data_IF_281884266338
#
_entry.id   IF_281884266338
#
_cell.length_a   1.000
_cell.length_b   1.000
_cell.length_c   1.000
_cell.angle_alpha   90.00
_cell.angle_beta   90.00
_cell.angle_gamma   90.00
#
_symmetry.space_group_name_H-M   'P 1'
#
loop_
_entity.id
_entity.type
_entity.pdbx_description
1 polymer ?
#
# COMPACT_ATOMS: atom_id res chain seq x y z
N UNK A 1 -35.58 11.54 14.57
CA UNK A 1 -34.73 10.85 13.85
C UNK A 1 -33.01 11.25 14.43
N UNK A 2 -32.21 10.52 14.94
CA UNK A 2 -30.67 10.63 15.36
C UNK A 2 -29.60 10.33 14.54
N UNK A 3 -28.95 10.93 13.78
CA UNK A 3 -27.68 11.34 12.55
C UNK A 3 -26.24 10.51 13.71
N UNK A 4 -26.07 8.78 13.71
CA UNK A 4 -25.11 8.84 14.33
C UNK A 4 -23.54 8.85 13.67
N UNK A 5 -22.38 8.83 14.13
CA UNK A 5 -20.84 9.05 14.11
C UNK A 5 -20.92 8.12 12.97
N UNK A 6 -21.31 6.66 13.03
CA UNK A 6 -21.21 5.64 12.37
C UNK A 6 -21.89 5.61 11.33
N UNK A 7 -23.23 6.28 11.20
CA UNK A 7 -24.44 5.99 10.14
C UNK A 7 -23.98 7.21 9.15
N UNK A 8 -23.01 8.40 9.43
CA UNK A 8 -22.25 9.44 8.77
C UNK A 8 -20.92 9.16 8.05
N UNK A 9 -20.20 7.60 8.68
CA UNK A 9 -19.45 7.30 7.83
C UNK A 9 -19.67 6.29 6.76
N UNK A 10 -20.74 5.43 7.37
CA UNK A 10 -21.17 4.48 6.17
C UNK A 10 -22.17 5.51 5.10
N UNK A 11 -22.64 6.35 5.34
CA UNK A 11 -23.25 7.55 4.34
C UNK A 11 -22.08 7.79 3.42
N UNK A 12 -20.67 8.33 4.14
CA UNK A 12 -19.79 8.60 3.08
C UNK A 12 -19.27 7.94 2.42
N UNK A 13 -18.94 6.54 2.83
CA UNK A 13 -18.69 5.45 2.32
C UNK A 13 -19.66 4.81 1.25
N UNK A 14 -20.78 5.10 0.98
CA UNK A 14 -22.08 4.55 -0.03
C UNK A 14 -21.21 5.90 -1.25
N UNK A 15 -21.24 7.16 -1.12
CA UNK A 15 -20.49 7.71 -2.22
C UNK A 15 -19.32 7.74 -2.53
N UNK A 16 -18.01 6.92 -1.69
CA UNK A 16 -16.77 6.67 -2.16
C UNK A 16 -17.41 5.98 -3.47
N UNK A 17 -17.87 4.22 -2.93
CA UNK A 17 -18.39 3.28 -3.99
C UNK A 17 -18.93 4.15 -4.87
N UNK A 18 -19.76 4.81 -4.90
CA UNK A 18 -21.08 5.28 -6.29
C UNK A 18 -19.97 6.10 -7.06
N UNK A 19 -19.35 7.20 -6.38
CA UNK A 19 -18.65 7.95 -7.44
C UNK A 19 -17.02 7.17 -8.01
N UNK A 20 -16.52 6.41 -7.17
CA UNK A 20 -15.26 5.64 -7.43
C UNK A 20 -16.17 4.61 -8.78
N UNK A 21 -16.86 3.96 -8.49
CA UNK A 21 -17.31 2.93 -9.51
C UNK A 21 -17.75 3.69 -10.58
N UNK A 22 -18.03 4.74 -10.56
CA UNK A 22 -18.89 5.65 -11.88
C UNK A 22 -17.39 6.40 -12.73
N UNK A 23 -16.38 6.32 -11.72
CA UNK A 23 -15.55 6.49 -12.11
C UNK A 23 -14.27 5.80 -12.79
N UNK A 24 -14.11 4.73 -12.64
CA UNK A 24 -13.99 3.63 -13.65
C UNK A 24 -14.30 3.18 -14.45
N UNK A 25 -15.93 2.91 -14.24
CA UNK A 25 -16.76 2.30 -15.75
C UNK A 25 -17.10 3.44 -16.86
N UNK A 26 -17.65 4.30 -16.40
CA UNK A 26 -18.10 5.40 -17.66
C UNK A 26 -17.03 6.15 -17.99
N UNK A 27 -15.71 6.33 -18.04
CA UNK A 27 -14.86 7.18 -17.80
C UNK A 27 -14.56 7.30 -19.57
N UNK A 28 -15.44 6.99 -20.57
CA UNK A 28 -15.50 7.51 -21.91
C UNK A 28 -14.84 8.84 -22.36
N UNK A 29 -15.00 9.94 -21.44
CA UNK A 29 -14.25 11.34 -21.87
C UNK A 29 -13.54 12.03 -20.51
N UNK A 30 -11.97 11.46 -20.30
CA UNK A 30 -11.31 11.88 -18.49
C UNK A 30 -11.17 13.29 -18.85
N UNK A 31 -12.29 14.28 -19.12
CA UNK A 31 -12.37 15.61 -19.12
C UNK A 31 -13.09 16.23 -17.79
N UNK A 32 -14.02 15.13 -16.74
CA UNK A 32 -14.18 15.26 -15.97
C UNK A 32 -14.21 14.95 -14.49
N UNK A 33 -12.97 15.73 -13.79
CA UNK A 33 -12.22 14.44 -12.50
C UNK A 33 -13.34 14.98 -11.66
N UNK A 34 -14.46 15.21 -11.26
CA UNK A 34 -15.26 16.04 -10.39
C UNK A 34 -15.52 14.64 -9.45
N UNK A 35 -15.84 13.46 -10.33
CA UNK A 35 -16.08 12.11 -9.32
C UNK A 35 -14.81 11.70 -8.26
N UNK A 36 -13.38 11.96 -9.00
CA UNK A 36 -12.55 11.54 -8.29
C UNK A 36 -12.16 12.73 -7.12
N UNK A 37 -12.42 13.80 -7.62
CA UNK A 37 -12.28 14.34 -6.58
C UNK A 37 -13.58 14.52 -5.27
N UNK A 38 -14.58 14.51 -5.61
CA UNK A 38 -15.74 13.76 -4.63
C UNK A 38 -15.37 12.76 -3.59
N UNK A 39 -14.76 11.65 -4.52
CA UNK A 39 -14.21 9.89 -3.26
C UNK A 39 -13.06 10.42 -2.58
N UNK A 40 -12.31 11.27 -3.10
CA UNK A 40 -10.94 11.75 -2.17
C UNK A 40 -11.91 12.26 -0.82
N UNK A 41 -12.82 13.38 -1.03
CA UNK A 41 -13.44 13.76 -0.22
C UNK A 41 -14.11 12.95 0.93
N UNK A 42 -15.06 12.22 0.43
CA UNK A 42 -16.03 11.21 1.08
C UNK A 42 -15.24 10.02 1.51
N UNK A 43 -14.05 9.36 0.74
CA UNK A 43 -13.10 8.54 1.36
C UNK A 43 -12.81 8.85 2.74
N UNK A 44 -11.63 10.34 2.31
CA UNK A 44 -11.22 10.76 3.82
C UNK A 44 -12.52 10.91 4.82
N UNK A 45 -13.51 11.73 4.64
CA UNK A 45 -14.60 11.96 5.72
C UNK A 45 -15.04 10.33 6.20
N UNK A 46 -15.07 9.10 5.42
CA UNK A 46 -15.29 7.74 5.36
C UNK A 46 -14.18 7.69 6.86
N UNK A 47 -13.27 7.65 6.42
CA UNK A 47 -11.90 7.08 7.35
C UNK A 47 -12.00 7.91 8.71
N UNK A 48 -11.97 9.03 8.91
CA UNK A 48 -11.96 9.82 9.72
C UNK A 48 -12.87 9.36 11.05
N UNK A 49 -14.29 9.43 10.18
CA UNK A 49 -15.05 8.65 11.05
C UNK A 49 -15.72 7.91 11.68
N UNK A 50 -14.93 6.58 10.49
CA UNK A 50 -14.78 4.98 10.85
C UNK A 50 -13.57 4.74 12.02
N UNK A 51 -12.79 5.50 12.06
CA UNK A 51 -11.45 5.68 13.36
C UNK A 51 -11.84 5.81 14.04
N UNK A 52 -12.72 7.28 14.51
CA UNK A 52 -13.02 7.70 15.59
C UNK A 52 -14.31 6.50 16.16
N UNK A 53 -15.11 6.09 15.40
CA UNK A 53 -16.10 5.31 15.94
C UNK A 53 -15.44 3.94 16.21
N UNK A 54 -14.31 3.49 16.04
CA UNK A 54 -13.49 2.44 16.34
C UNK A 54 -13.10 3.06 17.81
N UNK A 55 -12.10 3.99 17.76
CA UNK A 55 -12.13 4.64 19.23
C UNK A 55 -12.84 4.75 20.28
N UNK A 56 -14.03 5.06 20.28
CA UNK A 56 -15.21 5.16 20.62
C UNK A 56 -15.19 4.39 21.04
N UNK A 57 -15.31 2.90 20.69
CA UNK A 57 -15.71 1.10 20.88
C UNK A 57 -14.68 1.08 22.44
N UNK A 58 -13.31 1.49 21.93
CA UNK A 58 -12.24 1.23 22.58
C UNK A 58 -12.05 1.73 24.37
N UNK A 59 -12.45 3.34 23.93
CA UNK A 59 -12.86 4.41 24.86
C UNK A 59 -13.29 5.51 24.55
N UNK A 60 -14.46 6.25 24.43
CA UNK A 60 -15.25 7.31 24.49
C UNK A 60 -14.58 8.54 24.58
N UNK A 61 -13.86 8.32 25.45
CA UNK A 61 -12.92 9.83 25.43
C UNK A 61 -12.02 10.06 24.60
N UNK A 62 -11.32 9.06 23.93
CA UNK A 62 -9.95 9.10 23.12
C UNK A 62 -10.35 10.00 22.03
N UNK A 63 -11.40 10.50 21.01
CA UNK A 63 -11.44 10.81 20.17
C UNK A 63 -11.67 12.62 20.69
N UNK A 64 -11.64 13.18 21.93
CA UNK A 64 -12.03 14.51 21.93
C UNK A 64 -11.14 15.28 22.84
N UNK A 65 -10.86 16.67 22.31
CA UNK A 65 -10.42 17.67 22.69
C UNK A 65 -10.99 18.25 24.11
N UNK A 66 -9.80 18.19 25.10
CA UNK A 66 -10.33 18.86 26.23
C UNK A 66 -11.64 18.52 26.78
N UNK A 67 -12.73 17.44 27.14
CA UNK A 67 -13.77 17.14 27.30
C UNK A 67 -13.85 18.20 29.00
N UNK A 68 -14.55 19.21 28.57
CA UNK A 68 -14.86 19.68 29.94
C UNK A 68 -15.59 18.66 31.19
N UNK A 69 -14.81 18.79 32.53
CA UNK A 69 -14.98 18.05 33.60
C UNK A 69 -16.66 18.00 34.19
N UNK A 70 -16.60 19.59 33.79
CA UNK A 70 -18.20 19.81 34.55
C UNK A 70 -19.39 18.43 33.59
N UNK A 71 -19.00 18.39 32.28
CA UNK A 71 -20.09 17.76 31.10
C UNK A 71 -19.55 15.99 31.52
N UNK A 72 -18.22 16.12 31.94
CA UNK A 72 -18.08 14.56 31.96
C UNK A 72 -19.04 14.28 33.38
N UNK A 73 -18.85 14.81 34.55
CA UNK A 73 -19.53 14.79 35.49
C UNK A 73 -20.94 14.75 35.40
N UNK A 74 -21.63 15.53 34.63
CA UNK A 74 -23.00 15.65 33.89
C UNK A 74 -23.54 14.03 33.07
N UNK A 75 -22.68 13.83 32.86
CA UNK A 75 -22.65 12.38 31.89
C UNK A 75 -22.73 11.48 32.69
N UNK A 76 -22.16 10.81 33.62
CA UNK A 76 -21.64 10.06 35.01
C UNK A 76 -23.28 10.42 35.45
N UNK A 77 -23.61 11.23 36.24
CA UNK A 77 -24.43 11.08 36.74
C UNK A 77 -25.68 10.69 36.00
N UNK A 78 -25.63 10.59 34.56
CA UNK A 78 -27.12 10.06 33.94
C UNK A 78 -27.01 8.76 33.62
N UNK A 79 -25.34 8.40 33.35
CA UNK A 79 -25.27 6.91 33.24
C UNK A 79 -25.83 5.93 34.36
N UNK A 80 -25.28 6.81 35.70
CA UNK A 80 -25.19 6.09 36.78
C UNK A 80 -26.88 5.65 37.66
N UNK A 81 -27.82 7.12 36.73
CA UNK A 81 -29.35 7.34 37.47
C UNK A 81 -30.26 6.32 36.92
N UNK A 82 -29.96 5.87 35.08
CA UNK A 82 -30.99 5.89 34.01
C UNK A 82 -30.40 4.17 33.85
N UNK A 83 -31.36 3.47 33.92
CA UNK A 83 -31.15 2.47 33.40
C UNK A 83 -30.90 1.50 31.84
N UNK A 84 -30.54 3.15 31.33
CA UNK A 84 -30.33 3.06 29.64
C UNK A 84 -29.06 3.30 29.08
N UNK A 85 -28.39 2.59 28.33
CA UNK A 85 -27.31 2.45 27.89
C UNK A 85 -27.45 4.03 27.28
N UNK A 86 -26.72 4.99 27.53
CA UNK A 86 -26.57 6.29 26.70
C UNK A 86 -25.17 5.98 26.25
N UNK A 87 -24.72 6.40 25.54
CA UNK A 87 -23.49 6.56 25.27
C UNK A 87 -22.60 8.09 25.24
N UNK A 88 -21.54 8.34 25.49
CA UNK A 88 -20.81 9.69 25.62
C UNK A 88 -21.28 10.23 24.19
N UNK A 89 -21.06 10.11 23.22
CA UNK A 89 -21.35 10.94 21.95
C UNK A 89 -22.81 10.73 21.86
N UNK A 90 -23.33 10.42 22.10
CA UNK A 90 -25.01 10.52 21.89
C UNK A 90 -25.90 11.57 23.11
N UNK A 91 -24.90 11.53 23.95
CA UNK A 91 -25.01 12.68 25.09
C UNK A 91 -24.87 13.97 24.68
N UNK A 92 -23.47 14.08 24.10
CA UNK A 92 -22.69 15.31 23.66
C UNK A 92 -23.67 15.63 22.42
N UNK A 93 -24.61 15.12 21.64
CA UNK A 93 -25.12 15.85 20.22
C UNK A 93 -25.97 17.23 20.59
N UNK A 94 -26.09 17.07 21.94
CA UNK A 94 -27.31 18.37 22.29
C UNK A 94 -26.39 19.17 22.82
N UNK A 95 -24.93 19.41 23.13
CA UNK A 95 -24.07 20.03 24.09
C UNK A 95 -22.77 21.20 22.86
N UNK A 96 -23.20 22.42 23.08
CA UNK A 96 -21.99 23.16 22.17
C UNK A 96 -20.67 22.93 22.47
N UNK A 97 -20.10 23.44 21.98
CA UNK A 97 -18.55 24.03 22.09
C UNK A 97 -17.78 22.45 22.51
N UNK A 98 -17.90 21.52 22.16
CA UNK A 98 -17.09 20.44 22.07
C UNK A 98 -16.29 20.26 20.98
N UNK A 99 -15.06 20.16 20.93
CA UNK A 99 -14.19 19.41 19.85
C UNK A 99 -14.17 18.01 20.10
N UNK A 100 -13.70 17.75 18.34
CA UNK A 100 -13.49 16.15 18.57
C UNK A 100 -11.58 16.59 18.15
N UNK A 101 -10.52 15.76 18.58
CA UNK A 101 -9.51 15.57 17.86
C UNK A 101 -9.51 15.64 16.21
N UNK A 102 -8.64 16.95 15.79
CA UNK A 102 -8.07 16.44 14.48
C UNK A 102 -7.64 15.57 13.61
N UNK A 103 -7.44 15.35 12.35
CA UNK A 103 -7.07 14.26 11.56
C UNK A 103 -6.03 13.41 11.87
N UNK A 104 -4.89 14.90 12.04
CA UNK A 104 -3.37 13.95 12.39
C UNK A 104 -3.71 13.58 14.27
N UNK A 105 -4.12 14.26 14.91
CA UNK A 105 -4.08 13.42 16.13
C UNK A 105 -5.15 12.43 16.09
N UNK A 106 -5.75 12.06 15.43
CA UNK A 106 -6.50 10.99 15.25
C UNK A 106 -6.12 9.64 14.96
N UNK A 107 -5.43 9.92 13.63
CA UNK A 107 -4.38 8.90 13.10
C UNK A 107 -3.17 8.62 14.06
N UNK A 108 -2.45 9.44 15.00
CA UNK A 108 -1.34 8.84 15.77
C UNK A 108 -2.33 8.21 17.40
N UNK A 109 -3.33 8.90 17.50
CA UNK A 109 -4.12 8.55 18.61
C UNK A 109 -4.69 6.66 18.11
N UNK A 110 -5.23 6.28 16.67
CA UNK A 110 -5.39 5.07 16.50
C UNK A 110 -4.10 4.31 16.71
N UNK A 111 -3.34 4.92 15.57
CA UNK A 111 -1.86 3.84 15.42
C UNK A 111 -1.36 3.24 16.90
N UNK A 112 -1.51 4.68 17.80
CA UNK A 112 -1.07 4.33 19.10
C UNK A 112 -1.92 2.82 19.97
N UNK A 113 -3.00 3.30 19.50
CA UNK A 113 -4.25 2.23 20.31
C UNK A 113 -3.95 1.10 19.89
N UNK A 114 -3.64 0.56 18.81
CA UNK A 114 -3.97 -0.57 18.18
C UNK A 114 -2.74 -0.69 17.53
N UNK A 115 -2.00 -0.78 17.95
CA UNK A 115 -0.06 -1.01 17.20
C UNK A 115 -0.46 -0.50 15.87
N UNK A 116 -1.06 -0.06 15.24
CA UNK A 116 -1.36 -0.05 13.59
C UNK A 116 0.18 0.15 13.00
N UNK A 117 0.39 -0.97 11.84
CA UNK A 117 1.47 -0.37 11.46
C UNK A 117 2.03 0.79 10.52
N UNK A 118 3.35 0.19 10.24
CA UNK A 118 3.77 2.16 9.19
C UNK A 118 3.25 1.85 8.10
N UNK A 119 2.78 1.13 7.27
CA UNK A 119 2.34 1.30 5.74
C UNK A 119 0.51 2.26 6.38
N UNK A 120 0.03 1.23 7.17
CA UNK A 120 -1.37 1.72 7.51
C UNK A 120 -1.31 3.77 7.92
N UNK A 121 -0.21 3.93 8.44
CA UNK A 121 -0.37 5.15 9.34
C UNK A 121 0.03 6.01 8.23
N UNK A 122 0.96 5.71 6.87
CA UNK A 122 1.64 6.91 6.15
C UNK A 122 0.96 6.86 5.11
N UNK A 123 -0.38 5.75 4.60
CA UNK A 123 -1.63 5.63 4.02
C UNK A 123 -2.72 7.13 4.43
N UNK A 124 -3.11 6.63 5.50
CA UNK A 124 -3.51 7.56 6.29
C UNK A 124 -3.47 8.90 6.00
N UNK A 125 -2.17 9.33 6.58
CA UNK A 125 -1.56 11.10 6.70
C UNK A 125 -1.52 11.45 4.97
N UNK A 126 -1.51 10.08 3.71
CA UNK A 126 -1.37 10.60 2.71
C UNK A 126 -2.66 10.87 2.35
N UNK A 127 -3.87 10.23 2.68
CA UNK A 127 -5.36 10.95 2.43
C UNK A 127 -5.64 11.82 2.96
N UNK A 128 -4.88 12.27 3.82
CA UNK A 128 -5.00 13.92 4.71
C UNK A 128 -4.58 14.44 3.74
N UNK A 129 -3.27 14.46 3.59
CA UNK A 129 -2.55 15.40 2.38
C UNK A 129 -3.36 15.89 1.11
N UNK A 130 -4.02 14.48 0.58
CA UNK A 130 -4.52 14.75 -0.74
C UNK A 130 -5.83 15.66 -0.85
N UNK A 131 -6.30 15.11 0.48
CA UNK A 131 -7.75 15.73 0.51
C UNK A 131 -7.76 17.23 0.32
N UNK A 132 -6.51 17.88 1.20
CA UNK A 132 -6.34 19.00 1.50
C UNK A 132 -5.86 19.51 -0.13
N UNK A 133 -5.26 18.92 -0.89
CA UNK A 133 -4.16 19.61 -2.18
C UNK A 133 -5.60 19.90 -2.71
N UNK A 134 -6.71 18.13 -2.52
CA UNK A 134 -7.92 18.38 -3.60
C UNK A 134 -8.91 19.71 -3.00
N UNK A 135 -8.82 20.18 -1.44
CA UNK A 135 -9.98 21.32 -1.63
C UNK A 135 -9.22 22.40 -1.54
N UNK A 136 -8.04 22.89 -0.93
CA UNK A 136 -7.59 24.17 -0.80
C UNK A 136 -6.36 24.45 -2.17
N UNK A 137 -5.91 24.00 -2.65
CA UNK A 137 -4.91 23.91 -3.57
C UNK A 137 -5.13 24.07 -5.18
N UNK A 138 -5.69 22.48 -5.40
CA UNK A 138 -5.50 21.88 -6.75
C UNK A 138 -4.87 20.77 -6.46
N UNK A 139 -4.96 19.89 -7.96
CA UNK A 139 -3.75 18.95 -7.64
C UNK A 139 -3.49 18.72 -9.44
N UNK A 140 -2.11 18.55 -9.50
CA UNK A 140 -1.82 19.00 -11.05
C UNK A 140 -1.60 17.25 -11.56
N UNK A 141 -3.10 16.89 -12.62
CA UNK A 141 -3.02 15.87 -13.01
C UNK A 141 -2.01 15.03 -13.78
N UNK A 142 -0.72 15.90 -13.99
CA UNK A 142 0.24 15.53 -15.15
C UNK A 142 1.52 14.81 -14.17
N UNK A 143 1.57 15.25 -13.11
CA UNK A 143 2.42 14.80 -11.98
C UNK A 143 2.05 14.19 -11.25
N UNK A 144 0.68 14.41 -10.55
CA UNK A 144 0.22 13.61 -8.89
C UNK A 144 -0.86 12.95 -9.43
N UNK A 145 -1.37 12.49 -10.48
CA UNK A 145 -2.18 11.54 -10.66
C UNK A 145 -2.28 9.92 -9.92
N UNK A 146 -1.48 9.53 -10.15
CA UNK A 146 -1.13 7.89 -9.90
C UNK A 146 -0.88 8.66 -8.48
N UNK A 147 -0.19 8.91 -7.75
CA UNK A 147 0.34 8.90 -6.40
C UNK A 147 -1.15 9.26 -5.32
N UNK A 148 -2.09 9.98 -6.45
CA UNK A 148 -3.62 10.17 -6.02
C UNK A 148 -4.21 8.59 -5.96
N UNK A 149 -4.24 7.87 -7.71
CA UNK A 149 -4.95 7.15 -7.23
C UNK A 149 -4.40 5.72 -6.27
N UNK A 150 -3.20 5.73 -5.71
CA UNK A 150 -2.52 4.87 -5.32
C UNK A 150 -2.91 5.11 -3.87
N UNK A 151 -2.72 6.22 -3.12
CA UNK A 151 -3.51 6.80 -1.95
C UNK A 151 -5.19 6.26 -1.68
N UNK A 152 -5.65 6.09 -3.08
CA UNK A 152 -7.49 6.16 -2.87
C UNK A 152 -7.44 4.54 -2.70
N UNK A 153 -6.71 3.81 -3.32
CA UNK A 153 -6.61 2.32 -3.68
C UNK A 153 -5.88 1.93 -2.04
N UNK A 154 -5.42 2.44 -1.51
CA UNK A 154 -4.55 1.93 -0.26
C UNK A 154 -5.35 2.31 0.98
N UNK A 155 -6.09 3.64 0.78
CA UNK A 155 -7.12 4.04 1.64
C UNK A 155 -8.44 2.92 1.74
N UNK A 156 -8.94 2.46 1.00
CA UNK A 156 -10.06 1.56 1.10
C UNK A 156 -9.43 -0.12 1.17
N UNK A 157 -8.16 -0.26 0.97
CA UNK A 157 -7.82 -1.66 1.51
C UNK A 157 -7.71 -1.46 2.66
N UNK A 158 -7.22 -0.28 3.52
CA UNK A 158 -7.32 0.17 5.01
C UNK A 158 -8.95 -0.31 5.53
N UNK A 159 -9.55 -0.25 4.77
CA UNK A 159 -11.22 -0.51 5.30
C UNK A 159 -11.31 -1.39 5.25
N UNK A 160 -11.01 -2.56 3.97
CA UNK A 160 -11.35 -3.76 3.85
C UNK A 160 -10.53 -4.61 4.89
N UNK A 161 -9.17 -4.33 4.98
CA UNK A 161 -8.05 -5.64 5.93
C UNK A 161 -7.39 -5.28 6.73
N UNK A 162 -7.56 -3.83 7.71
CA UNK A 162 -6.89 -3.16 8.50
C UNK A 162 -8.04 -2.80 9.40
N UNK A 163 -9.27 -2.14 9.10
CA UNK A 163 -10.16 -1.51 10.10
C UNK A 163 -11.42 -2.59 9.90
N UNK A 164 -11.73 -3.38 9.07
CA UNK A 164 -12.93 -4.69 8.84
C UNK A 164 -13.48 -5.14 9.92
N UNK A 165 -12.68 -6.37 10.61
CA UNK A 165 -13.05 -6.65 11.88
C UNK A 165 -13.45 -5.95 13.18
N UNK A 166 -12.71 -4.62 13.15
CA UNK A 166 -13.26 -3.63 14.30
C UNK A 166 -14.69 -2.60 13.89
N UNK A 167 -15.16 -2.76 12.81
CA UNK A 167 -16.40 -2.48 12.02
C UNK A 167 -17.31 -3.43 11.67
N UNK A 168 -17.31 -4.28 12.01
CA UNK A 168 -18.15 -5.45 12.40
C UNK A 168 -18.75 -5.54 13.66
N UNK A 169 -17.68 -5.54 14.38
CA UNK A 169 -17.74 -5.28 15.81
C UNK A 169 -18.87 -3.79 16.68
N UNK A 170 -19.02 -2.96 15.25
CA UNK A 170 -19.26 -1.98 15.88
C UNK A 170 -20.92 -1.83 15.39
N UNK A 171 -20.94 -2.33 14.06
CA UNK A 171 -22.32 -2.02 13.25
C UNK A 171 -22.44 -2.80 12.36
N UNK A 172 -23.71 -3.76 12.40
CA UNK A 172 -23.95 -4.97 11.48
C UNK A 172 -24.07 -4.05 10.32
N UNK A 173 -23.92 -3.20 9.96
CA UNK A 173 -24.08 -2.81 8.37
C UNK A 173 -22.79 -3.30 7.62
N UNK A 174 -21.63 -3.53 8.27
CA UNK A 174 -20.41 -4.29 7.82
C UNK A 174 -20.47 -6.04 7.78
N UNK A 175 -21.06 -6.20 8.73
CA UNK A 175 -21.50 -7.86 8.77
C UNK A 175 -22.50 -8.09 7.72
N UNK A 176 -23.71 -7.46 7.65
CA UNK A 176 -24.79 -7.70 6.19
C UNK A 176 -24.81 -7.02 4.90
N UNK A 177 -23.59 -5.96 5.08
CA UNK A 177 -23.62 -5.05 3.47
C UNK A 177 -22.39 -5.69 2.36
N UNK A 178 -22.64 -5.48 1.10
CA UNK A 178 -22.00 -5.80 0.25
C UNK A 178 -20.20 -4.94 0.31
N UNK A 179 -19.89 -4.10 1.40
CA UNK A 179 -18.90 -3.60 1.11
C UNK A 179 -17.89 -3.90 0.77
N UNK A 180 -17.39 -5.51 1.13
CA UNK A 180 -16.75 -6.06 0.74
C UNK A 180 -17.01 -6.67 -0.66
N UNK A 181 -18.26 -6.57 -1.18
CA UNK A 181 -18.64 -7.63 -2.54
C UNK A 181 -18.56 -5.70 -3.41
N UNK A 182 -18.95 -4.87 -2.90
CA UNK A 182 -18.78 -3.82 -3.63
C UNK A 182 -17.24 -3.12 -3.78
N UNK A 183 -16.68 -2.94 -2.58
CA UNK A 183 -15.44 -2.04 -2.65
C UNK A 183 -13.93 -3.45 -3.08
N UNK A 184 -14.25 -4.58 -2.82
CA UNK A 184 -13.00 -5.48 -2.92
C UNK A 184 -13.19 -5.65 -4.99
N UNK A 185 -14.36 -5.77 -5.33
CA UNK A 185 -14.06 -5.77 -7.01
C UNK A 185 -12.90 -4.37 -7.55
N UNK A 186 -13.67 -2.73 -6.86
CA UNK A 186 -13.31 -1.93 -7.41
C UNK A 186 -11.87 -2.14 -7.11
N UNK A 187 -10.78 -2.20 -6.00
CA UNK A 187 -9.77 -2.74 -5.88
C UNK A 187 -8.72 -3.52 -6.33
N UNK A 188 -9.84 -4.62 -7.17
CA UNK A 188 -9.00 -6.06 -7.30
C UNK A 188 -8.64 -6.02 -8.42
N UNK A 189 -7.70 -5.16 -9.29
CA UNK A 189 -7.12 -4.92 -10.54
C UNK A 189 -6.41 -3.33 -10.65
N UNK A 190 -6.21 -2.82 -9.21
CA UNK A 190 -6.05 -1.26 -9.34
C UNK A 190 -4.15 -1.58 -9.41
N UNK A 191 -3.66 -2.85 -9.20
CA UNK A 191 -2.29 -3.12 -9.57
C UNK A 191 -1.88 -2.77 -10.95
N UNK A 192 -2.51 -3.76 -11.36
CA UNK A 192 -2.50 -4.09 -12.81
C UNK A 192 -2.22 -2.44 -13.69
N UNK A 193 -3.66 -2.28 -13.20
CA UNK A 193 -4.41 -0.31 -13.76
C UNK A 193 -3.45 0.58 -13.26
N UNK A 194 -2.73 0.44 -12.15
CA UNK A 194 -1.81 1.97 -11.63
C UNK A 194 -0.35 1.14 -12.45
N UNK A 195 0.15 0.13 -12.63
CA UNK A 195 1.23 -0.51 -13.49
C UNK A 195 0.70 0.16 -14.76
N UNK A 196 -0.33 -0.20 -15.39
CA UNK A 196 -0.38 0.27 -17.09
C UNK A 196 -0.50 1.65 -16.89
N UNK A 197 -0.80 2.48 -16.04
CA UNK A 197 -0.42 4.18 -16.05
C UNK A 197 0.58 4.29 -15.61
N UNK A 198 1.80 3.66 -14.95
CA UNK A 198 3.15 4.11 -14.59
C UNK A 198 4.03 3.32 -15.72
N UNK A 199 3.80 3.01 -16.80
CA UNK A 199 4.42 2.49 -18.10
C UNK A 199 4.85 3.82 -18.77
N UNK A 200 4.15 4.92 -18.35
CA UNK A 200 5.02 5.96 -18.87
C UNK A 200 6.13 6.74 -18.06
N UNK A 201 5.81 6.83 -16.71
CA UNK A 201 7.17 7.28 -16.28
C UNK A 201 8.24 6.46 -15.55
N UNK A 202 7.94 5.06 -14.97
CA UNK A 202 8.81 3.74 -14.66
C UNK A 202 9.21 3.60 -16.00
N UNK A 203 8.57 3.21 -17.12
CA UNK A 203 9.00 2.69 -18.46
C UNK A 203 10.48 3.38 -18.74
N UNK A 204 10.41 4.43 -18.48
CA UNK A 204 12.11 4.52 -18.56
C UNK A 204 12.92 4.17 -17.61
N UNK A 205 12.80 3.88 -16.49
CA UNK A 205 13.86 3.34 -15.26
C UNK A 205 13.44 1.52 -15.39
N UNK A 206 12.13 0.68 -15.81
CA UNK A 206 12.43 -0.13 -16.12
C UNK A 206 13.42 -0.72 -17.26
N UNK A 207 13.35 0.42 -18.15
CA UNK A 207 14.05 0.30 -19.35
C UNK A 207 15.15 0.25 -19.20
N UNK A 208 15.79 1.19 -18.52
CA UNK A 208 16.94 1.60 -18.21
C UNK A 208 17.51 -0.04 -17.34
N UNK A 209 16.75 -0.10 -16.64
CA UNK A 209 17.31 -2.16 -15.74
C UNK A 209 17.05 -2.79 -16.75
N UNK A 210 16.24 -2.78 -17.77
CA UNK A 210 16.20 -4.04 -18.63
C UNK A 210 17.41 -3.70 -19.71
N UNK A 211 17.94 -2.13 -19.88
CA UNK A 211 19.20 -2.17 -20.75
C UNK A 211 20.39 -2.53 -20.12
N UNK A 212 20.82 -2.31 -18.53
CA UNK A 212 21.79 -2.73 -17.96
C UNK A 212 21.50 -4.30 -17.66
N UNK A 213 20.16 -5.08 -17.98
CA UNK A 213 20.10 -6.11 -17.66
C UNK A 213 20.77 -7.08 -19.28
N UNK A 214 20.39 -6.18 -20.59
CA UNK A 214 20.77 -7.12 -21.87
C UNK A 214 22.27 -6.59 -21.99
N UNK A 215 22.52 -5.26 -21.54
CA UNK A 215 24.37 -5.02 -21.74
C UNK A 215 25.01 -6.13 -20.83
N UNK A 216 24.27 -6.48 -19.44
CA UNK A 216 25.05 -7.69 -19.05
C UNK A 216 24.98 -8.90 -19.08
N UNK A 217 23.82 -9.65 -19.91
CA UNK A 217 23.33 -10.88 -20.08
C UNK A 217 24.16 -11.06 -21.76
N UNK A 218 24.55 -10.05 -22.50
CA UNK A 218 24.91 -10.57 -23.55
C UNK A 218 26.78 -9.84 -23.80
N UNK A 219 27.17 -9.55 -23.08
CA UNK A 219 28.64 -9.25 -22.41
C UNK A 219 29.63 -10.20 -23.07
N UNK A 220 30.56 -9.87 -23.37
CA UNK A 220 31.84 -11.23 -23.03
C UNK A 220 31.97 -11.36 -22.15
N UNK A 221 32.41 -10.32 -21.12
CA UNK A 221 32.57 -10.94 -19.38
C UNK A 221 31.68 -11.73 -19.05
N UNK A 222 30.25 -11.74 -18.97
CA UNK A 222 29.39 -12.25 -18.27
C UNK A 222 29.48 -13.95 -19.10
N UNK A 223 29.61 -13.85 -20.50
CA UNK A 223 29.43 -15.18 -21.39
C UNK A 223 30.50 -16.04 -20.95
N UNK A 224 31.80 -15.16 -20.75
CA UNK A 224 32.50 -16.17 -20.36
C UNK A 224 32.53 -16.56 -19.01
N UNK A 225 31.80 -15.71 -17.97
CA UNK A 225 31.58 -16.27 -16.70
C UNK A 225 30.60 -18.10 -16.78
N UNK A 226 29.40 -17.42 -17.53
CA UNK A 226 28.63 -18.34 -17.83
C UNK A 226 29.01 -19.62 -18.31
N UNK A 227 29.78 -19.51 -19.44
CA UNK A 227 30.15 -20.55 -19.95
C UNK A 227 31.69 -21.51 -18.87
N UNK A 228 32.22 -20.74 -18.21
CA UNK A 228 33.69 -20.95 -17.18
C UNK A 228 32.62 -21.70 -15.81
N UNK A 229 30.72 -21.67 -15.99
CA UNK A 229 30.11 -22.93 -14.41
C UNK A 229 29.21 -23.51 -15.34
N UNK A 230 28.86 -23.45 -16.52
CA UNK A 230 28.13 -24.49 -17.24
C UNK A 230 26.68 -24.10 -16.94
N UNK A 231 26.72 -22.80 -17.20
CA UNK A 231 25.32 -22.07 -17.33
C UNK A 231 25.18 -21.62 -18.62
N UNK A 232 23.34 -22.09 -18.93
CA UNK A 232 23.33 -21.66 -19.94
C UNK A 232 21.54 -20.52 -19.38
N UNK A 233 21.36 -19.62 -20.80
CA UNK A 233 20.49 -19.31 -19.82
C UNK A 233 19.29 -19.09 -21.01
N UNK A 234 18.17 -18.74 -21.09
CA UNK A 234 16.94 -18.37 -21.99
C UNK A 234 16.31 -17.04 -21.53
N UNK A 235 15.94 -16.37 -22.62
CA UNK A 235 15.33 -14.87 -22.26
C UNK A 235 14.28 -14.55 -23.16
N UNK A 236 12.98 -14.30 -23.03
CA UNK A 236 11.88 -14.25 -23.82
C UNK A 236 11.30 -13.04 -23.52
N UNK A 237 11.79 -11.94 -24.47
CA UNK A 237 10.74 -10.44 -24.23
C UNK A 237 9.60 -11.24 -25.02
N UNK A 238 8.58 -11.03 -23.84
CA UNK A 238 7.48 -11.24 -24.06
C UNK A 238 7.27 -9.61 -24.81
N UNK A 239 6.21 -10.04 -26.12
CA UNK A 239 5.59 -8.65 -26.63
C UNK A 239 4.74 -8.12 -26.26
N UNK A 240 3.95 -8.75 -25.13
CA UNK A 240 2.69 -7.85 -25.09
C UNK A 240 3.02 -6.63 -23.77
N UNK A 241 4.35 -6.72 -22.88
CA UNK A 241 4.23 -5.29 -22.24
C UNK A 241 6.36 -5.27 -22.97
N UNK A 242 6.84 -4.23 -23.25
CA UNK A 242 8.26 -4.09 -23.47
C UNK A 242 9.12 -4.10 -22.38
N UNK A 243 8.43 -4.51 -20.77
CA UNK A 243 9.04 -4.02 -19.67
C UNK A 243 9.34 -5.57 -18.74
N UNK A 244 8.20 -6.77 -19.23
CA UNK A 244 8.59 -7.71 -18.32
C UNK A 244 9.64 -8.73 -18.95
N UNK A 245 10.44 -8.32 -18.06
CA UNK A 245 11.90 -9.40 -17.53
C UNK A 245 10.99 -10.94 -17.12
N UNK A 246 12.06 -12.14 -18.42
CA UNK A 246 11.50 -13.12 -17.86
C UNK A 246 13.23 -13.68 -18.35
N UNK A 247 14.00 -14.02 -17.13
CA UNK A 247 15.11 -14.73 -17.41
C UNK A 247 15.11 -16.55 -17.04
N UNK A 248 15.45 -17.14 -17.58
CA UNK A 248 15.61 -18.49 -17.06
C UNK A 248 17.09 -19.27 -17.00
N UNK A 249 17.68 -19.05 -16.45
CA UNK A 249 19.38 -19.73 -16.15
C UNK A 249 18.97 -21.15 -15.94
N UNK A 250 19.61 -21.83 -16.54
CA UNK A 250 19.79 -23.14 -16.23
C UNK A 250 21.24 -23.87 -15.97
N UNK A 251 21.75 -24.64 -15.08
CA UNK A 251 22.98 -25.57 -14.41
C UNK A 251 22.44 -27.14 -14.16
N UNK A 252 22.92 -27.94 -15.32
CA UNK A 252 22.58 -29.09 -14.70
C UNK A 252 20.83 -29.65 -14.79
N UNK A 253 20.41 -30.16 -13.52
CA UNK A 253 19.08 -30.02 -13.34
C UNK A 253 18.45 -28.97 -12.88
N UNK A 254 18.97 -28.40 -12.51
CA UNK A 254 18.44 -26.93 -11.40
C UNK A 254 18.46 -25.51 -12.29
N UNK A 255 16.82 -24.75 -12.38
CA UNK A 255 16.88 -23.54 -13.01
C UNK A 255 16.24 -22.55 -11.81
N UNK A 256 17.11 -21.37 -12.44
CA UNK A 256 16.68 -20.42 -11.42
C UNK A 256 15.79 -19.38 -13.12
N UNK A 257 13.94 -18.70 -12.06
CA UNK A 257 13.37 -17.42 -12.74
C UNK A 257 13.88 -16.54 -12.24
N UNK A 258 14.48 -15.21 -13.32
CA UNK A 258 14.33 -14.10 -12.60
C UNK A 258 12.74 -13.80 -13.51
N UNK A 259 12.13 -13.25 -12.56
CA UNK A 259 10.95 -12.32 -13.53
C UNK A 259 11.22 -10.93 -12.76
N UNK A 260 10.66 -9.80 -12.91
CA UNK A 260 10.10 -8.67 -12.01
C UNK A 260 8.70 -7.73 -12.26
N UNK A 261 8.82 -7.50 -10.58
CA UNK A 261 7.06 -6.97 -10.23
C UNK A 261 7.41 -5.11 -10.03
N UNK A 262 7.02 -4.40 -10.46
CA UNK A 262 6.81 -3.18 -10.30
C UNK A 262 5.91 -3.14 -9.30
N UNK A 263 6.49 -2.46 -7.85
CA UNK A 263 5.52 -2.35 -6.43
C UNK A 263 4.71 -0.66 -6.84
N UNK A 264 4.27 -0.42 -6.86
CA UNK A 264 4.08 0.96 -7.12
C UNK A 264 3.49 1.75 -5.96
N UNK A 265 3.26 1.40 -5.15
CA UNK A 265 3.24 2.16 -3.56
C UNK A 265 4.73 2.28 -3.02
N UNK A 266 5.36 1.37 -3.06
CA UNK A 266 7.10 1.64 -2.61
C UNK A 266 7.79 2.05 -3.19
N UNK A 267 7.31 2.44 -4.74
CA UNK A 267 8.24 2.88 -6.27
C UNK A 267 9.36 1.92 -6.32
N UNK A 268 9.19 1.39 -6.22
CA UNK A 268 10.49 -0.08 -6.55
C UNK A 268 10.09 -1.40 -7.56
N UNK A 269 11.56 -1.72 -7.70
CA UNK A 269 11.24 -2.97 -8.91
C UNK A 269 11.71 -4.04 -8.44
N UNK A 270 11.12 -5.32 -7.78
CA UNK A 270 11.56 -6.19 -7.44
C UNK A 270 11.93 -7.03 -8.60
N UNK A 271 13.21 -7.99 -8.26
CA UNK A 271 13.42 -9.52 -9.35
C UNK A 271 13.05 -10.52 -8.01
N UNK A 272 12.61 -11.13 -9.16
CA UNK A 272 11.86 -11.97 -7.56
C UNK A 272 11.52 -13.09 -8.76
N UNK A 273 11.64 -14.92 -8.46
CA UNK A 273 11.45 -15.86 -8.67
C UNK A 273 10.03 -16.45 -9.19
N UNK A 274 9.49 -16.99 -9.63
CA UNK A 274 8.19 -17.47 -10.27
C UNK A 274 7.21 -17.48 -8.38
N UNK A 275 7.53 -18.43 -7.79
CA UNK A 275 7.36 -18.53 -6.09
C UNK A 275 7.29 -17.36 -5.35
N UNK A 276 8.07 -16.05 -5.98
CA UNK A 276 7.91 -14.74 -5.14
C UNK A 276 9.48 -14.46 -4.20
N UNK A 277 10.17 -15.46 -4.53
CA UNK A 277 11.55 -14.95 -3.41
C UNK A 277 12.16 -13.85 -3.95
N UNK A 278 12.28 -13.21 -3.53
CA UNK A 278 13.24 -11.57 -3.94
C UNK A 278 14.64 -11.90 -3.67
N UNK A 279 15.03 -11.46 -5.13
CA UNK A 279 16.80 -10.96 -4.92
C UNK A 279 17.29 -10.47 -5.05
N UNK A 280 16.40 -9.28 -5.69
CA UNK A 280 16.64 -7.67 -5.55
C UNK A 280 15.60 -6.89 -5.82
N UNK A 281 15.75 -5.85 -4.88
CA UNK A 281 15.05 -4.64 -4.87
C UNK A 281 15.56 -3.55 -5.17
N UNK A 282 15.05 -2.85 -6.13
CA UNK A 282 15.51 -1.82 -6.83
C UNK A 282 14.72 -0.76 -6.36
N UNK A 283 15.07 0.36 -5.77
CA UNK A 283 14.61 1.79 -5.15
C UNK A 283 14.59 2.55 -6.27
N UNK A 284 13.42 3.18 -6.85
CA UNK A 284 13.29 4.04 -8.07
C UNK A 284 13.62 5.38 -7.51
N UNK A 285 13.23 5.94 -6.10
CA UNK A 285 13.67 6.86 -5.93
C UNK A 285 15.12 7.63 -5.43
N UNK A 286 15.70 6.44 -5.47
CA UNK A 286 17.50 6.86 -4.70
C UNK A 286 17.98 6.07 -5.16
N UNK A 287 18.08 5.64 -6.62
CA UNK A 287 19.27 4.78 -7.18
C UNK A 287 19.56 3.72 -7.08
N UNK A 288 19.90 3.35 -6.17
CA UNK A 288 19.47 2.01 -4.82
C UNK A 288 19.16 0.40 -5.32
N UNK A 289 19.86 -0.79 -5.05
CA UNK A 289 19.62 -1.31 -5.11
C UNK A 289 19.68 -2.21 -3.71
N UNK A 290 19.45 -3.64 -3.35
CA UNK A 290 19.64 -4.24 -2.07
C UNK A 290 19.00 -5.81 -2.54
N UNK A 291 20.22 -6.29 -2.55
CA UNK A 291 20.63 -7.59 -2.57
C UNK A 291 20.75 -8.45 -1.49
N UNK A 292 19.54 -9.32 -2.01
CA UNK A 292 19.35 -10.47 -0.94
C UNK A 292 20.53 -11.76 -0.95
N UNK A 293 21.11 -12.14 0.58
CA UNK A 293 21.74 -13.36 0.44
C UNK A 293 21.30 -14.56 0.58
N UNK A 294 20.40 -15.05 1.21
CA UNK A 294 19.53 -15.50 1.02
C UNK A 294 17.73 -15.45 0.81
N UNK A 295 17.49 -16.57 0.48
CA UNK A 295 15.68 -16.60 0.22
C UNK A 295 15.03 -16.02 0.98
N UNK A 296 14.68 -14.54 0.65
CA UNK A 296 13.42 -14.05 1.61
C UNK A 296 12.47 -13.87 0.92
N UNK A 297 11.37 -14.96 1.23
CA UNK A 297 10.38 -14.77 1.13
C UNK A 297 9.33 -13.45 2.11
N UNK A 298 8.99 -12.58 1.03
CA UNK A 298 8.51 -11.63 1.15
C UNK A 298 7.22 -11.53 0.10
N UNK A 299 6.23 -11.50 0.55
CA UNK A 299 5.07 -11.63 -0.82
C UNK A 299 5.42 -10.25 -1.69
N UNK A 300 4.46 -9.79 -2.91
CA UNK A 300 4.59 -8.81 -3.54
C UNK A 300 4.34 -7.44 -2.87
N UNK A 301 3.48 -7.77 -1.64
CA UNK A 301 2.89 -6.72 -1.05
C UNK A 301 3.88 -6.89 0.40
N UNK A 302 5.13 -6.49 1.12
CA UNK A 302 5.82 -6.28 1.79
C UNK A 302 5.34 -6.39 3.21
N UNK A 303 5.26 -7.04 4.25
CA UNK A 303 5.10 -7.29 5.83
C UNK A 303 5.32 -5.78 6.41
N UNK A 304 6.33 -5.15 6.21
CA UNK A 304 6.77 -3.66 6.43
C UNK A 304 6.83 -2.37 5.30
N UNK A 305 6.91 -1.58 5.87
CA UNK A 305 7.13 -0.28 4.81
C UNK A 305 8.03 -0.22 4.66
N UNK A 306 8.26 -0.30 3.30
CA UNK A 306 9.85 -0.25 2.33
C UNK A 306 11.29 -1.66 3.69
N UNK A 307 10.58 -2.66 3.72
CA UNK A 307 11.07 -3.58 4.66
C UNK A 307 13.13 -3.89 4.17
N UNK A 308 12.95 -3.99 3.04
CA UNK A 308 14.81 -3.88 2.24
C UNK A 308 15.29 -2.98 3.45
N UNK A 309 14.77 -1.50 3.81
CA UNK A 309 15.54 -0.59 4.29
C UNK A 309 16.04 -1.53 5.65
N UNK A 310 14.55 -1.92 6.07
CA UNK A 310 14.36 -2.92 7.63
C UNK A 310 15.94 -4.04 7.34
N UNK A 311 15.84 -4.79 6.60
CA UNK A 311 16.70 -5.84 6.37
C UNK A 311 18.04 -5.48 6.04
N UNK A 312 18.45 -4.72 5.35
CA UNK A 312 19.43 -3.79 5.55
C UNK A 312 20.01 -3.53 6.72
N UNK A 313 19.38 -3.26 7.39
CA UNK A 313 20.17 -2.81 8.87
C UNK A 313 19.93 -3.74 10.13
N UNK A 314 19.10 -4.91 9.74
CA UNK A 314 19.43 -6.42 10.15
C UNK A 314 20.09 -7.27 9.52
N UNK A 315 21.13 -6.74 8.42
CA UNK A 315 22.03 -7.60 7.54
C UNK A 315 21.26 -8.95 7.03
N UNK A 316 20.03 -8.72 6.63
CA UNK A 316 19.62 -9.76 5.48
C UNK A 316 20.03 -9.66 4.42
N UNK A 317 19.94 -7.85 3.63
CA UNK A 317 20.51 -7.64 2.56
C UNK A 317 21.78 -6.51 2.32
N UNK A 318 22.08 -6.26 1.34
CA UNK A 318 23.40 -5.86 1.14
C UNK A 318 22.87 -4.78 -0.11
N UNK A 319 23.34 -3.34 0.85
CA UNK A 319 22.37 -2.11 0.13
C UNK A 319 23.88 -1.78 -1.00
N UNK A 320 23.21 -1.52 -2.60
CA UNK A 320 24.22 -0.93 -3.10
C UNK A 320 23.79 0.17 -4.01
N UNK A 321 24.58 1.07 -4.64
CA UNK A 321 24.20 2.01 -5.64
C UNK A 321 24.25 1.07 -6.99
N UNK A 322 23.37 1.26 -7.66
CA UNK A 322 22.47 0.80 -9.35
C UNK A 322 23.82 1.25 -9.74
N UNK A 323 24.36 0.72 -10.19
CA UNK A 323 25.03 0.54 -11.36
C UNK A 323 25.73 -0.64 -11.95
N UNK A 324 25.82 -0.66 -13.34
CA UNK A 324 25.97 -1.70 -14.18
C UNK A 324 27.08 -2.82 -13.71
N UNK A 325 28.18 -2.72 -13.09
CA UNK A 325 29.20 -2.90 -12.45
C UNK A 325 28.75 -3.94 -11.09
N UNK A 326 28.07 -2.91 -9.99
CA UNK A 326 27.44 -3.81 -9.27
C UNK A 326 26.07 -4.61 -9.53
N UNK A 327 25.73 -4.65 -10.56
CA UNK A 327 24.44 -5.00 -10.32
C UNK A 327 25.19 -6.69 -11.22
N UNK A 328 25.76 -6.51 -12.23
CA UNK A 328 26.73 -7.71 -12.90
C UNK A 328 27.48 -8.80 -11.88
N UNK A 329 27.91 -7.90 -10.92
CA UNK A 329 29.23 -8.43 -9.67
C UNK A 329 27.98 -9.66 -9.21
N UNK A 330 26.98 -8.56 -8.74
CA UNK A 330 25.49 -9.77 -7.48
C UNK A 330 25.12 -10.48 -8.22
N UNK A 331 24.61 -10.44 -9.77
CA UNK A 331 23.85 -11.32 -10.19
C UNK A 331 25.10 -12.75 -10.68
N UNK A 332 26.45 -12.28 -11.03
CA UNK A 332 27.04 -13.69 -11.07
C UNK A 332 27.46 -14.02 -9.30
N UNK A 333 27.08 -13.53 -8.36
CA UNK A 333 27.17 -14.00 -6.80
C UNK A 333 25.97 -14.64 -6.77
N UNK A 334 25.33 -14.21 -7.09
CA UNK A 334 23.53 -15.06 -7.33
C UNK A 334 23.43 -16.31 -8.41
N UNK A 335 24.29 -16.43 -9.42
CA UNK A 335 24.29 -17.37 -10.09
C UNK A 335 25.78 -18.47 -9.40
N UNK A 336 26.35 -17.87 -8.78
CA UNK A 336 27.55 -18.88 -7.96
C UNK A 336 26.89 -19.51 -6.91
N UNK A 337 25.44 -19.13 -6.46
CA UNK A 337 25.39 -19.33 -4.98
C UNK A 337 25.01 -21.15 -4.89
N UNK A 338 25.90 -22.16 -5.03
CA UNK A 338 26.05 -23.63 -4.48
C UNK A 338 25.38 -24.28 -6.15
N UNK A 339 24.78 -24.14 -6.58
CA UNK A 339 24.94 -24.26 -8.09
C UNK A 339 23.98 -23.33 -8.82
N UNK A 340 22.15 -23.27 -7.92
CA UNK A 340 21.91 -22.02 -7.76
C UNK A 340 20.69 -22.68 -6.43
N UNK A 341 20.99 -23.25 -6.06
CA UNK A 341 20.95 -23.19 -4.50
C UNK A 341 20.80 -24.76 -3.60
N UNK A 342 21.68 -25.55 -3.62
CA UNK A 342 22.05 -27.16 -2.97
C UNK A 342 22.27 -27.09 -1.35
N UNK A 343 21.35 -27.36 -0.35
CA UNK A 343 21.93 -27.53 1.17
C UNK A 343 21.52 -28.83 1.12
N UNK A 344 22.34 -29.99 0.74
CA UNK A 344 22.97 -31.53 0.95
C UNK A 344 24.21 -32.00 1.41
N UNK A 345 24.96 -31.51 2.51
CA UNK A 345 25.33 -32.03 3.08
C UNK A 345 25.58 -31.86 4.58
N UNK A 346 25.03 -33.20 4.97
CA UNK A 346 25.29 -33.78 6.36
C UNK A 346 24.89 -33.39 7.44
#
# INVERSE_FOLDING_TARGET
>A
MKLKMIDNAIDSLKLVMEYFYDYNINNKSKKDNTRLKLTIIFLHNSIELLLKSILINKNELLIYENLPSNKLDEYNKIKNSSNKTLSLDEFLIKKEGIKTINYTKLINTYCNTFNADKKTKIVLFNLGKLRNSVTHFGIDKSDDFEDMLITIYESINIILYVLYEKLVEINDYFEYSDVIDILEPLVGNWEESIMYSHINIYGNKITKITDILNDILFSPKFNTFLETNDITFKTNKKELLNHDIYINFKHNDTSLNITNFYNPFHKCILLEDIEGCIYFVIDCEKDLFYCYNEDVEYKRDPELYKQWEIDEKKNKCKKKKFTRENFEEELQSLLNHNNFYPTFHK
#
